data_IF_661090957137
#
_entry.id   IF_661090957137
#
_cell.length_a   1.000
_cell.length_b   1.000
_cell.length_c   1.000
_cell.angle_alpha   90.00
_cell.angle_beta   90.00
_cell.angle_gamma   90.00
#
_symmetry.space_group_name_H-M   'P 1'
#
loop_
_entity.id
_entity.type
_entity.pdbx_description
1 polymer ?
#
# COMPACT_ATOMS: atom_id res chain seq x y z
N UNK A 1 -2.36 0.75 7.52
CA UNK A 1 -2.42 0.20 6.88
C UNK A 1 -3.19 -0.27 5.96
N UNK A 2 -3.25 -0.60 5.02
CA UNK A 2 -5.07 -0.90 4.09
C UNK A 2 -3.51 -1.61 3.09
N UNK A 3 -4.52 -2.98 3.07
CA UNK A 3 -3.86 -3.97 1.96
C UNK A 3 -4.81 -3.99 0.62
N UNK A 4 -3.94 -4.65 -0.47
CA UNK A 4 -5.16 -4.47 -1.67
C UNK A 4 -5.16 -5.85 -2.94
N UNK A 5 -5.46 -6.82 -3.02
CA UNK A 5 -4.75 -7.89 -3.54
C UNK A 5 -4.34 -7.28 -5.01
N UNK A 6 -3.17 -7.70 -5.55
CA UNK A 6 -2.47 -7.35 -6.51
C UNK A 6 -3.29 -7.85 -7.99
N UNK A 7 -4.02 -8.10 -7.99
CA UNK A 7 -5.34 -8.13 -9.15
C UNK A 7 -6.48 -7.52 -9.24
N UNK A 8 -6.60 -6.93 -7.50
CA UNK A 8 -6.95 -5.64 -7.86
C UNK A 8 -7.03 -4.26 -7.59
N UNK A 9 -5.73 -3.96 -7.40
CA UNK A 9 -4.99 -2.74 -7.27
C UNK A 9 -5.16 -2.47 -8.55
N UNK A 10 -5.29 -1.44 -8.85
CA UNK A 10 -5.70 -0.54 -9.76
C UNK A 10 -5.05 1.40 -9.40
N UNK A 11 -5.32 2.11 -10.46
CA UNK A 11 -4.68 3.78 -10.47
C UNK A 11 -5.66 4.11 -9.72
N UNK A 12 -7.10 4.36 -9.66
CA UNK A 12 -8.38 4.91 -9.31
C UNK A 12 -8.43 4.47 -7.57
N UNK A 13 -8.01 3.16 -7.30
CA UNK A 13 -8.18 2.59 -6.11
C UNK A 13 -8.14 3.82 -4.74
N UNK A 14 -7.04 4.38 -4.41
CA UNK A 14 -7.66 5.49 -3.56
C UNK A 14 -8.58 6.79 -3.69
N UNK A 15 -8.84 7.28 -4.66
CA UNK A 15 -9.23 8.15 -5.07
C UNK A 15 -10.80 7.47 -4.70
N UNK A 16 -11.48 6.25 -5.52
CA UNK A 16 -12.40 5.59 -5.59
C UNK A 16 -13.09 5.30 -4.01
N UNK A 17 -11.83 4.81 -3.27
CA UNK A 17 -12.21 4.43 -1.95
C UNK A 17 -12.51 6.01 -1.05
N UNK A 18 -11.82 7.24 -1.05
CA UNK A 18 -12.02 8.07 -0.56
C UNK A 18 -13.74 8.73 -1.03
N UNK A 19 -14.25 8.44 -2.44
CA UNK A 19 -15.36 9.00 -2.37
C UNK A 19 -16.19 8.05 -1.96
N UNK A 20 -16.04 6.68 -2.03
CA UNK A 20 -17.21 6.09 -0.95
C UNK A 20 -17.24 6.29 0.86
N UNK A 21 -16.01 6.61 1.01
CA UNK A 21 -15.80 7.05 2.05
C UNK A 21 -16.76 8.64 2.63
N UNK A 22 -16.64 9.25 1.58
CA UNK A 22 -17.84 10.73 1.88
C UNK A 22 -19.00 10.69 1.68
N UNK A 23 -19.12 9.28 0.36
CA UNK A 23 -20.37 9.31 -0.06
C UNK A 23 -21.26 8.48 1.46
N UNK A 24 -20.18 7.55 2.52
CA UNK A 24 -20.82 7.01 3.44
C UNK A 24 -20.65 7.91 4.94
N UNK A 25 -20.39 9.19 4.77
CA UNK A 25 -19.74 10.30 5.91
C UNK A 25 -21.37 11.11 5.52
N UNK A 26 -21.45 11.33 4.61
CA UNK A 26 -22.74 12.57 3.84
C UNK A 26 -24.14 11.15 4.45
N UNK A 27 -24.27 9.98 4.22
CA UNK A 27 -25.46 9.39 4.54
C UNK A 27 -25.55 9.40 5.91
N UNK A 28 -24.38 8.63 6.50
CA UNK A 28 -24.81 8.61 8.10
C UNK A 28 -24.12 9.18 8.93
N UNK A 29 -23.68 10.67 8.61
CA UNK A 29 -23.35 11.53 10.05
C UNK A 29 -22.89 12.76 9.10
N UNK A 30 -24.26 13.73 8.50
CA UNK A 30 -24.00 14.75 7.66
C UNK A 30 -23.39 16.01 8.07
N UNK A 31 -23.41 16.40 9.53
CA UNK A 31 -22.89 16.87 9.98
C UNK A 31 -21.93 16.71 11.05
N UNK A 32 -21.52 17.48 11.87
CA UNK A 32 -20.84 17.90 13.22
C UNK A 32 -21.58 16.97 14.16
N UNK A 33 -22.93 17.54 14.51
CA UNK A 33 -23.53 16.78 15.92
C UNK A 33 -23.60 15.31 15.69
N UNK A 34 -24.31 15.23 14.22
CA UNK A 34 -24.48 13.84 14.28
C UNK A 34 -23.63 12.88 14.64
N UNK A 35 -22.38 12.91 13.83
CA UNK A 35 -20.94 12.68 13.73
C UNK A 35 -20.42 12.11 15.01
N UNK A 36 -20.45 13.61 16.28
CA UNK A 36 -20.23 13.46 17.11
C UNK A 36 -20.91 12.54 18.33
N UNK A 37 -21.91 12.55 17.82
CA UNK A 37 -23.17 11.86 18.67
C UNK A 37 -22.89 10.11 18.74
N UNK A 38 -22.79 10.07 17.51
CA UNK A 38 -22.24 8.70 17.12
C UNK A 38 -20.71 7.96 17.91
N UNK A 39 -19.76 9.22 17.88
CA UNK A 39 -18.68 9.26 18.19
C UNK A 39 -18.33 9.14 19.70
N UNK A 40 -19.55 9.48 20.72
CA UNK A 40 -19.35 10.25 21.64
C UNK A 40 -18.23 11.41 21.77
N UNK A 41 -18.38 12.34 21.03
CA UNK A 41 -17.53 13.38 20.95
C UNK A 41 -18.20 14.50 22.21
N UNK A 42 -17.40 15.40 22.33
CA UNK A 42 -18.02 16.46 23.26
C UNK A 42 -18.37 17.31 22.23
N UNK A 43 -19.24 18.58 22.92
CA UNK A 43 -19.49 19.87 21.71
C UNK A 43 -18.70 20.60 20.95
N UNK A 44 -17.25 20.67 22.08
CA UNK A 44 -16.59 21.21 21.71
C UNK A 44 -15.56 20.77 20.60
N UNK A 45 -15.61 19.17 20.36
CA UNK A 45 -14.69 18.41 19.22
C UNK A 45 -15.48 18.34 18.24
N UNK A 46 -16.80 18.74 18.18
CA UNK A 46 -17.59 17.91 16.91
C UNK A 46 -17.58 18.51 16.12
N UNK A 47 -17.30 19.81 15.96
CA UNK A 47 -16.95 20.57 14.70
C UNK A 47 -15.71 20.41 14.28
N UNK A 48 -14.28 21.10 14.82
CA UNK A 48 -13.14 20.74 14.50
C UNK A 48 -12.83 18.99 14.49
N UNK A 49 -13.46 18.21 14.90
CA UNK A 49 -13.40 16.18 14.10
C UNK A 49 -14.05 16.22 12.72
N UNK A 50 -15.22 16.65 12.86
CA UNK A 50 -15.76 16.31 11.49
C UNK A 50 -14.84 17.03 10.39
N UNK A 51 -14.70 18.25 10.36
CA UNK A 51 -14.00 19.16 9.09
C UNK A 51 -12.77 18.30 9.27
N UNK A 52 -11.64 17.86 9.66
CA UNK A 52 -10.18 17.15 9.74
C UNK A 52 -10.89 16.16 9.03
N UNK A 53 -11.92 15.13 9.63
CA UNK A 53 -12.28 13.69 8.89
C UNK A 53 -12.78 14.32 7.45
N UNK A 54 -13.50 14.93 7.52
CA UNK A 54 -13.78 15.21 5.61
C UNK A 54 -12.73 15.85 5.15
N UNK A 55 -12.08 16.66 5.68
CA UNK A 55 -10.48 17.42 4.49
C UNK A 55 -9.54 16.06 4.67
N UNK A 56 -9.42 15.73 5.10
CA UNK A 56 -8.69 13.90 5.40
C UNK A 56 -9.46 13.34 4.53
N UNK A 57 -10.60 12.75 4.18
CA UNK A 57 -10.84 11.83 2.93
C UNK A 57 -11.19 12.66 1.60
N UNK A 58 -10.64 14.02 1.97
CA UNK A 58 -10.99 14.69 0.45
C UNK A 58 -9.33 14.83 0.05
N UNK A 59 -8.88 14.90 0.81
CA UNK A 59 -7.04 15.09 0.12
C UNK A 59 -6.05 13.84 0.45
N UNK A 60 -6.20 12.74 1.42
CA UNK A 60 -5.27 12.08 1.66
C UNK A 60 -6.54 10.63 2.32
N UNK A 61 -7.49 10.59 1.25
CA UNK A 61 -8.23 9.14 2.18
C UNK A 61 -7.20 7.96 2.76
N UNK A 62 -6.46 7.62 2.00
CA UNK A 62 -5.69 6.63 2.54
C UNK A 62 -3.76 7.03 3.09
N UNK A 63 -3.45 6.72 3.77
CA UNK A 63 -2.32 7.42 4.22
C UNK A 63 -1.26 6.04 4.44
N UNK A 64 -1.34 5.02 4.00
CA UNK A 64 -0.74 3.80 4.24
C UNK A 64 -1.55 2.60 3.49
N UNK A 65 -0.69 2.32 2.15
CA UNK A 65 -1.20 1.55 0.85
C UNK A 65 -0.22 0.48 0.56
N UNK A 66 -0.46 -0.97 0.63
CA UNK A 66 0.39 -1.90 0.38
C UNK A 66 -0.49 -3.48 -0.42
N UNK A 67 0.06 -3.45 -1.75
CA UNK A 67 -0.17 -4.06 -2.79
C UNK A 67 -0.07 -5.54 -2.17
N UNK A 68 -0.89 -6.21 -2.05
CA UNK A 68 -0.94 -7.78 -0.76
C UNK A 68 -0.47 -8.51 -2.60
N UNK A 69 0.53 -9.03 -2.18
CA UNK A 69 1.05 -10.51 -3.00
C UNK A 69 1.12 -12.12 -2.29
N UNK A 70 0.46 -11.58 -0.70
CA UNK A 70 0.58 -12.74 0.28
C UNK A 70 -0.91 -13.21 0.48
N UNK A 71 -1.61 -13.04 1.24
CA UNK A 71 -3.17 -14.37 1.68
C UNK A 71 -4.10 -13.49 1.08
N UNK A 72 -3.93 -12.35 0.78
CA UNK A 72 -5.23 -11.65 0.05
C UNK A 72 -5.25 -11.32 -1.51
N UNK A 73 -4.41 -12.53 -2.17
CA UNK A 73 -3.89 -12.24 -3.27
C UNK A 73 -4.17 -13.60 -3.67
N UNK A 74 -3.27 -14.41 -2.74
CA UNK A 74 -3.84 -15.94 -2.83
C UNK A 74 -3.07 -16.58 -3.99
N UNK A 75 -2.55 -17.87 -3.83
CA UNK A 75 -2.04 -18.64 -5.12
C UNK A 75 -2.18 -17.83 -6.58
N UNK A 76 -1.29 -17.66 -7.10
CA UNK A 76 -1.42 -17.74 -9.42
C UNK A 76 -0.22 -18.07 -9.65
N UNK A 77 -0.66 -18.39 -11.40
CA UNK A 77 0.35 -18.47 -12.02
C UNK A 77 1.70 -17.58 -12.02
N UNK A 78 2.87 -18.34 -11.87
CA UNK A 78 3.96 -17.81 -12.18
C UNK A 78 4.15 -16.30 -12.75
N UNK A 79 3.32 -16.49 -14.01
CA UNK A 79 3.41 -15.43 -14.63
C UNK A 79 2.38 -14.45 -14.39
N UNK A 80 1.04 -14.55 -13.98
CA UNK A 80 0.11 -13.99 -13.61
C UNK A 80 0.74 -13.33 -12.52
N UNK A 81 1.87 -13.25 -11.57
CA UNK A 81 1.78 -13.02 -9.99
C UNK A 81 3.33 -11.86 -10.76
N UNK A 82 4.38 -12.56 -11.75
CA UNK A 82 4.83 -11.46 -12.44
C UNK A 82 4.42 -10.13 -13.29
N UNK A 83 3.26 -10.50 -13.53
CA UNK A 83 2.49 -9.51 -14.30
C UNK A 83 1.88 -8.53 -13.55
N UNK A 84 1.44 -9.18 -12.37
CA UNK A 84 0.96 -8.24 -11.52
C UNK A 84 1.83 -7.46 -10.92
N UNK A 85 2.81 -7.76 -10.66
CA UNK A 85 4.22 -7.27 -9.51
C UNK A 85 4.45 -6.00 -10.52
N UNK A 86 4.47 -6.46 -11.97
CA UNK A 86 5.04 -5.51 -12.76
C UNK A 86 4.39 -4.41 -12.63
N UNK A 87 2.82 -4.95 -12.97
CA UNK A 87 1.83 -3.84 -12.72
C UNK A 87 1.87 -2.87 -11.69
N UNK A 88 1.56 -3.29 -10.57
CA UNK A 88 2.13 -2.48 -9.39
C UNK A 88 3.12 -1.96 -9.37
N UNK A 89 3.99 -2.07 -9.46
CA UNK A 89 5.46 -1.13 -10.48
C UNK A 89 5.23 0.16 -10.62
N UNK A 90 4.75 -0.19 -11.83
CA UNK A 90 3.93 1.02 -12.98
C UNK A 90 3.02 1.74 -12.17
N UNK A 91 1.93 1.45 -12.08
CA UNK A 91 0.82 2.37 -11.09
C UNK A 91 1.39 2.94 -9.92
N UNK A 92 2.61 2.65 -9.34
CA UNK A 92 2.58 3.47 -8.20
C UNK A 92 3.74 4.23 -8.46
N UNK A 93 4.74 4.37 -9.40
CA UNK A 93 5.48 5.39 -9.81
C UNK A 93 4.77 6.31 -10.81
N UNK A 94 3.45 6.02 -11.30
CA UNK A 94 2.62 6.82 -12.23
C UNK A 94 1.95 7.92 -11.06
N UNK A 95 1.11 6.89 -9.67
CA UNK A 95 0.64 7.66 -8.41
C UNK A 95 1.64 8.76 -8.00
N UNK A 96 2.71 8.42 -8.02
CA UNK A 96 4.19 9.39 -7.16
C UNK A 96 4.10 10.54 -7.85
N UNK A 97 4.31 10.25 -9.50
CA UNK A 97 4.83 11.00 -10.53
C UNK A 97 3.33 12.11 -10.49
N UNK A 98 2.14 11.37 -10.63
CA UNK A 98 1.08 12.47 -11.00
C UNK A 98 0.54 13.57 -9.38
N UNK A 99 1.33 13.13 -8.07
CA UNK A 99 0.77 13.22 -7.08
C UNK A 99 -0.12 12.73 -6.88
N UNK A 100 -1.14 11.21 -6.87
CA UNK A 100 -1.74 11.34 -6.25
C UNK A 100 -1.69 9.96 -5.78
N UNK A 101 -0.63 9.33 -4.99
CA UNK A 101 -0.21 8.42 -4.06
C UNK A 101 -0.58 8.89 -2.85
N UNK A 102 -0.80 8.01 -1.86
CA UNK A 102 -0.38 7.65 -0.73
C UNK A 102 0.67 8.34 0.05
N UNK A 103 0.79 8.65 0.86
CA UNK A 103 2.12 8.72 1.79
C UNK A 103 2.64 7.37 1.55
N UNK A 104 2.59 6.76 1.64
CA UNK A 104 3.61 5.88 1.89
C UNK A 104 2.66 4.55 0.83
N UNK A 105 3.64 3.91 0.04
CA UNK A 105 3.23 2.81 -1.12
C UNK A 105 4.24 1.65 -0.36
N UNK A 106 3.56 0.82 -1.26
CA UNK A 106 4.43 -0.22 -1.65
C UNK A 106 4.01 -2.07 -1.63
N UNK A 107 4.61 -3.20 -1.31
CA UNK A 107 4.05 -4.04 -1.37
C UNK A 107 4.33 -5.01 0.14
N UNK A 108 3.23 -5.62 -0.10
CA UNK A 108 3.69 -7.22 1.04
C UNK A 108 3.74 -8.35 -0.31
N UNK A 109 5.37 -9.13 -0.01
CA UNK A 109 5.50 -9.70 -0.49
C UNK A 109 5.27 -11.12 0.49
N UNK A 110 5.15 -12.54 -0.31
CA UNK A 110 5.05 -14.02 0.32
C UNK A 110 5.96 -13.79 1.05
N UNK A 111 5.91 -14.89 2.39
CA UNK A 111 6.71 -14.98 3.26
C UNK A 111 7.66 -15.69 2.93
N UNK A 112 9.38 -15.82 3.92
CA UNK A 112 9.97 -16.50 3.79
C UNK A 112 10.27 -18.08 4.46
N UNK A 113 8.99 -18.67 3.89
CA UNK A 113 8.46 -20.49 4.34
C UNK A 113 8.92 -20.94 2.66
N UNK A 114 9.38 -22.03 2.57
CA UNK A 114 10.28 -23.08 1.73
C UNK A 114 9.53 -22.83 0.87
N UNK A 115 8.08 -23.48 0.87
CA UNK A 115 7.08 -23.26 -0.19
C UNK A 115 6.80 -22.31 -1.23
N UNK A 116 7.15 -20.84 -0.44
CA UNK A 116 6.59 -19.96 -1.21
C UNK A 116 7.84 -18.61 -1.47
N UNK A 117 8.78 -19.02 -0.44
CA UNK A 117 9.94 -18.22 -0.82
C UNK A 117 10.94 -17.86 -1.65
N UNK A 118 10.89 -18.55 -2.76
CA UNK A 118 11.16 -18.15 -4.24
C UNK A 118 10.54 -17.05 -4.92
N UNK A 119 9.21 -17.62 -4.77
CA UNK A 119 8.21 -16.85 -5.46
C UNK A 119 7.74 -15.63 -4.83
N UNK A 120 8.14 -15.12 -3.41
CA UNK A 120 8.18 -14.11 -2.96
C UNK A 120 9.48 -13.36 -2.93
N UNK A 121 10.31 -13.87 -3.09
CA UNK A 121 11.98 -13.28 -3.76
C UNK A 121 11.78 -12.68 -5.23
N UNK A 122 11.16 -13.74 -6.03
CA UNK A 122 11.11 -13.06 -7.69
C UNK A 122 9.79 -11.92 -7.73
N UNK A 123 8.83 -12.01 -6.93
CA UNK A 123 7.58 -10.49 -6.84
C UNK A 123 8.31 -9.32 -6.00
N UNK A 124 9.62 -9.39 -5.26
CA UNK A 124 10.31 -8.32 -4.86
C UNK A 124 10.95 -7.61 -5.88
N UNK A 125 11.66 -8.41 -6.28
CA UNK A 125 12.36 -7.83 -7.69
C UNK A 125 12.10 -7.58 -8.57
N UNK A 126 11.31 -8.38 -9.45
CA UNK A 126 10.36 -7.63 -10.63
C UNK A 126 9.52 -6.21 -10.06
N UNK A 127 9.16 -6.03 -8.88
CA UNK A 127 8.74 -4.64 -8.29
C UNK A 127 9.34 -3.89 -8.38
N UNK A 128 10.69 -3.81 -7.10
CA UNK A 128 11.73 -3.12 -7.70
C UNK A 128 12.46 -2.65 -8.60
N UNK A 129 12.73 -3.75 -9.55
CA UNK A 129 13.03 -3.35 -10.74
C UNK A 129 11.94 -2.41 -11.70
N UNK A 130 10.97 -2.73 -11.73
CA UNK A 130 9.86 -1.81 -12.03
C UNK A 130 9.81 -0.44 -11.81
N UNK A 131 10.21 -0.24 -10.57
CA UNK A 131 10.04 1.14 -9.80
C UNK A 131 11.56 1.85 -10.42
N UNK A 132 12.60 1.25 -10.19
CA UNK A 132 14.02 1.68 -10.44
C UNK A 132 13.93 1.75 -12.18
N UNK A 133 12.83 1.30 -13.09
CA UNK A 133 13.09 1.57 -14.89
C UNK A 133 11.75 2.81 -14.92
N UNK A 134 11.19 2.94 -14.00
CA UNK A 134 9.81 4.22 -13.64
C UNK A 134 10.15 5.14 -12.86
N UNK A 135 11.41 5.41 -12.66
CA UNK A 135 12.21 6.96 -12.62
C UNK A 135 13.28 6.87 -11.07
N UNK A 136 12.70 5.49 -10.89
CA UNK A 136 13.81 5.07 -8.96
C UNK A 136 12.62 4.69 -7.64
N UNK A 137 13.47 4.86 -7.27
CA UNK A 137 12.69 4.19 -5.56
C UNK A 137 11.89 5.89 -4.92
N UNK A 138 10.23 5.89 -4.64
CA UNK A 138 9.78 6.56 -4.07
C UNK A 138 10.17 6.82 -2.51
N UNK A 139 10.32 8.13 -2.44
CA UNK A 139 10.62 7.83 -0.70
C UNK A 139 9.32 7.70 0.13
N UNK A 140 8.42 7.53 -0.11
CA UNK A 140 7.18 6.76 0.33
C UNK A 140 7.25 5.32 0.64
N UNK A 141 8.66 4.67 -0.05
CA UNK A 141 8.16 3.31 -0.35
C UNK A 141 8.28 2.31 1.10
N UNK A 142 7.73 1.59 1.28
CA UNK A 142 7.57 0.59 2.02
C UNK A 142 7.87 -1.09 1.74
N UNK A 143 8.18 -1.41 2.06
CA UNK A 143 8.33 -2.98 2.04
C UNK A 143 7.54 -3.85 3.12
N UNK A 144 6.72 -4.62 2.94
CA UNK A 144 6.08 -5.78 3.77
C UNK A 144 6.76 -7.10 3.79
N UNK A 145 7.63 -7.41 4.94
CA UNK A 145 8.08 -8.74 4.98
C UNK A 145 6.61 -9.92 6.20
N UNK A 146 6.07 -10.58 5.74
CA UNK A 146 4.70 -11.03 6.48
C UNK A 146 5.63 -12.42 7.44
N UNK A 147 4.22 -12.57 8.22
CA UNK A 147 4.83 -13.91 9.37
C UNK A 147 6.38 -14.32 9.78
N UNK A 148 7.26 -13.24 10.13
CA UNK A 148 8.36 -13.05 10.74
C UNK A 148 8.12 -13.85 11.78
N UNK A 149 9.12 -15.40 12.10
CA UNK A 149 9.15 -16.07 12.99
C UNK A 149 10.27 -16.26 13.98
N UNK A 150 11.20 -15.88 13.17
CA UNK A 150 12.82 -15.94 13.14
C UNK A 150 13.48 -14.84 12.50
N UNK A 151 14.66 -14.27 13.67
CA UNK A 151 15.22 -12.71 13.48
C UNK A 151 16.26 -12.96 11.72
N UNK A 152 16.33 -13.98 12.02
CA UNK A 152 17.23 -14.77 10.82
C UNK A 152 16.28 -14.86 9.65
N UNK A 153 15.00 -14.42 9.31
CA UNK A 153 14.40 -14.07 8.19
C UNK A 153 14.15 -12.54 7.76
N UNK A 154 14.44 -11.67 8.92
CA UNK A 154 14.91 -10.40 8.41
C UNK A 154 16.03 -10.04 8.34
N UNK A 155 17.17 -10.82 8.82
CA UNK A 155 18.24 -10.56 7.96
C UNK A 155 18.51 -11.27 6.44
N UNK A 156 17.67 -12.64 6.29
CA UNK A 156 18.16 -12.42 4.59
C UNK A 156 17.16 -11.97 3.42
N UNK A 157 15.87 -10.67 4.34
CA UNK A 157 15.43 -9.48 3.75
C UNK A 157 16.58 -8.56 3.19
N UNK A 158 16.71 -8.27 4.56
CA UNK A 158 18.11 -7.23 4.57
C UNK A 158 19.01 -7.45 3.65
N UNK A 159 19.89 -8.70 3.20
CA UNK A 159 20.66 -8.71 2.43
C UNK A 159 20.02 -9.05 0.99
N UNK A 160 19.20 -9.66 0.71
CA UNK A 160 18.34 -9.32 -0.54
C UNK A 160 18.32 -8.18 -0.43
N UNK A 161 17.98 -7.32 -0.42
CA UNK A 161 18.08 -5.91 -0.70
C UNK A 161 19.13 -5.09 -0.73
N UNK A 162 20.00 -5.36 0.06
CA UNK A 162 21.57 -5.29 -0.17
C UNK A 162 21.92 -5.48 -1.39
N UNK A 163 21.74 -6.25 -1.55
CA UNK A 163 22.33 -6.78 -3.45
C UNK A 163 21.57 -6.54 -4.31
N UNK A 164 20.09 -6.03 -4.22
CA UNK A 164 19.87 -5.40 -5.05
C UNK A 164 19.96 -3.96 -5.47
N UNK A 165 20.42 -3.28 -4.21
CA UNK A 165 20.90 -2.21 -4.02
C UNK A 165 22.27 -1.94 -4.75
N UNK A 166 22.85 -3.04 -4.31
CA UNK A 166 24.49 -3.05 -5.03
C UNK A 166 24.26 -3.36 -6.86
N UNK A 167 23.41 -4.00 -6.68
CA UNK A 167 23.19 -4.45 -8.43
C UNK A 167 22.40 -3.14 -9.36
N UNK A 168 21.83 -2.02 -8.61
CA UNK A 168 20.85 -0.98 -9.02
C UNK A 168 21.82 0.72 -9.17
N UNK A 169 23.26 0.27 -8.25
CA UNK A 169 23.95 0.93 -7.73
C UNK A 169 23.59 2.39 -6.70
N UNK A 170 22.35 1.91 -6.13
CA UNK A 170 22.40 2.48 -4.77
C UNK A 170 22.95 2.38 -3.53
N UNK A 171 23.40 3.22 -2.86
CA UNK A 171 24.59 3.07 -2.26
C UNK A 171 23.53 2.85 -0.34
#
# INVERSE_FOLDING_TARGET
TVYVPGDVFAADTIRSWGDRALAALDEHAPDAASFAAVLGLTDDLAEPVYDRVRAKLEREPIEDLRVDFEDGYGPRPEAEEDEAAARAARLIAEAYENGTAAPYMGIRMKCMEAPVRDRGIRTLDIFLTGLMESGGLPAGLVLTLPKVTYAEQVTAMVRLLEEFEKARGLE
#
